data_IF_359439379567
#
_entry.id   IF_359439379567
#
_cell.length_a   1.000
_cell.length_b   1.000
_cell.length_c   1.000
_cell.angle_alpha   90.00
_cell.angle_beta   90.00
_cell.angle_gamma   90.00
#
_symmetry.space_group_name_H-M   'P 1'
#
loop_
_entity.id
_entity.type
_entity.pdbx_description
1 polymer ?
#
# COMPACT_ATOMS: atom_id res chain seq x y z
N UNK A 1 -0.93 15.86 -7.52
CA UNK A 1 -2.16 16.37 -8.35
C UNK A 1 -3.05 14.90 -7.66
N UNK A 2 -4.04 15.02 -7.38
CA UNK A 2 -4.82 13.44 -7.07
C UNK A 2 -5.31 13.02 -8.27
N UNK A 3 -4.92 11.68 -8.37
CA UNK A 3 -5.53 11.07 -9.38
C UNK A 3 -6.50 10.63 -9.27
N UNK A 4 -7.75 10.96 -8.41
CA UNK A 4 -8.81 10.58 -8.94
C UNK A 4 -9.54 11.65 -9.47
N UNK A 5 -10.21 11.61 -10.02
CA UNK A 5 -11.42 12.37 -10.55
C UNK A 5 -12.72 13.18 -9.33
N UNK A 6 -12.78 12.01 -8.37
CA UNK A 6 -13.67 12.60 -7.33
C UNK A 6 -13.07 12.06 -6.26
N UNK A 7 -13.37 12.77 -5.19
CA UNK A 7 -13.12 12.73 -3.13
C UNK A 7 -13.70 11.55 -3.24
N UNK A 8 -13.18 10.35 -2.64
CA UNK A 8 -13.57 9.43 -2.15
C UNK A 8 -13.94 9.17 -0.86
N UNK A 9 -14.55 8.60 -0.42
CA UNK A 9 -14.99 8.61 1.30
C UNK A 9 -14.19 7.62 2.28
N UNK A 10 -13.31 7.95 2.85
CA UNK A 10 -12.68 6.89 4.10
C UNK A 10 -13.57 7.17 5.47
N UNK A 11 -13.67 5.90 6.01
CA UNK A 11 -14.13 5.86 7.16
C UNK A 11 -13.17 5.04 8.25
N UNK A 12 -13.03 6.41 9.05
CA UNK A 12 -12.06 6.26 10.21
C UNK A 12 -12.55 5.99 11.76
N UNK A 13 -12.18 4.55 12.30
CA UNK A 13 -12.49 4.66 13.54
C UNK A 13 -11.30 4.72 14.03
N UNK A 14 -11.86 5.51 15.38
CA UNK A 14 -10.12 5.74 16.76
C UNK A 14 -11.24 6.32 18.03
N UNK A 15 -10.77 5.97 18.99
CA UNK A 15 -11.83 6.48 20.29
C UNK A 15 -11.03 7.32 20.84
N UNK A 16 -9.84 7.52 20.20
CA UNK A 16 -8.84 9.01 21.05
C UNK A 16 -8.80 9.99 20.53
N UNK A 17 -9.84 10.92 20.61
CA UNK A 17 -10.09 11.54 20.01
C UNK A 17 -8.97 13.04 19.37
N UNK A 18 -8.11 12.96 19.96
CA UNK A 18 -6.74 13.40 19.94
C UNK A 18 -5.99 13.05 18.94
N UNK A 19 -5.83 11.50 19.10
CA UNK A 19 -4.86 10.10 17.71
C UNK A 19 -6.20 10.53 16.61
N UNK A 20 -7.84 10.51 16.55
CA UNK A 20 -8.40 10.58 15.64
C UNK A 20 -8.17 12.27 14.64
N UNK A 21 -8.09 12.94 15.53
CA UNK A 21 -7.59 14.70 15.03
C UNK A 21 -5.73 14.50 14.52
N UNK A 22 -4.97 13.82 14.65
CA UNK A 22 -4.06 13.33 14.13
C UNK A 22 -3.91 12.53 12.96
N UNK A 23 -4.63 11.64 12.81
CA UNK A 23 -4.94 11.02 11.70
C UNK A 23 -5.37 11.47 10.47
N UNK A 24 -6.24 12.55 10.93
CA UNK A 24 -7.57 13.67 10.02
C UNK A 24 -6.45 14.03 9.32
N UNK A 25 -5.52 14.94 10.58
CA UNK A 25 -4.71 16.03 9.86
C UNK A 25 -3.78 15.20 8.76
N UNK A 26 -3.24 14.37 9.22
CA UNK A 26 -2.32 13.32 8.35
C UNK A 26 -2.85 12.98 6.81
N UNK A 27 -4.46 12.67 6.55
CA UNK A 27 -4.92 12.81 5.20
C UNK A 27 -5.75 13.53 4.78
N UNK A 28 -5.59 15.14 5.47
CA UNK A 28 -6.17 16.23 4.77
C UNK A 28 -5.41 16.28 3.56
N UNK A 29 -3.83 16.48 3.38
CA UNK A 29 -3.91 17.02 2.00
C UNK A 29 -4.18 15.91 0.77
N UNK A 30 -4.37 14.73 0.85
CA UNK A 30 -5.05 13.71 0.02
C UNK A 30 -6.56 13.77 -0.93
N UNK A 31 -6.82 14.93 0.16
CA UNK A 31 -8.60 16.00 -0.48
C UNK A 31 -9.54 14.67 -0.76
N UNK A 32 -9.55 13.82 0.05
CA UNK A 32 -10.50 12.77 0.30
C UNK A 32 -11.80 13.08 1.75
N UNK A 33 -12.83 12.99 1.75
CA UNK A 33 -13.46 12.79 2.41
C UNK A 33 -13.79 11.82 3.78
N UNK A 34 -13.30 12.10 4.91
CA UNK A 34 -12.96 11.63 5.83
C UNK A 34 -14.50 11.45 6.93
N UNK A 35 -14.97 10.56 7.08
CA UNK A 35 -16.11 10.62 8.24
C UNK A 35 -15.44 9.29 9.72
N UNK A 36 -16.07 9.48 10.65
CA UNK A 36 -15.88 8.99 11.54
C UNK A 36 -16.15 8.10 12.24
N UNK A 37 -15.57 7.57 13.22
CA UNK A 37 -16.72 6.50 14.14
C UNK A 37 -15.61 6.46 15.70
N UNK A 38 -16.53 6.21 16.59
CA UNK A 38 -15.69 6.42 17.91
C UNK A 38 -14.94 5.09 18.93
N UNK A 39 -16.05 4.53 18.17
CA UNK A 39 -15.37 2.70 18.52
C UNK A 39 -16.14 1.31 17.00
N UNK A 40 -16.05 0.32 17.16
CA UNK A 40 -16.53 -0.52 16.31
C UNK A 40 -17.59 -1.36 16.47
N UNK A 41 -18.86 -0.47 16.93
CA UNK A 41 -20.38 -0.58 17.22
C UNK A 41 -20.77 0.60 16.05
N UNK A 42 -20.30 2.10 16.47
CA UNK A 42 -20.57 3.01 15.90
C UNK A 42 -20.14 3.26 13.83
N UNK A 43 -18.70 2.29 13.50
CA UNK A 43 -18.53 1.98 12.60
C UNK A 43 -19.34 1.43 11.91
N UNK A 44 -20.21 -0.01 12.55
CA UNK A 44 -20.87 -0.94 11.72
C UNK A 44 -22.48 0.07 11.90
N UNK A 45 -23.08 0.71 12.52
CA UNK A 45 -24.14 1.72 12.44
C UNK A 45 -23.78 2.73 11.32
N UNK A 46 -23.02 3.08 11.22
CA UNK A 46 -22.20 4.01 9.94
C UNK A 46 -22.33 3.50 8.41
N UNK A 47 -21.92 2.15 8.50
CA UNK A 47 -22.00 1.13 7.55
C UNK A 47 -23.37 0.89 7.22
N UNK A 48 -24.24 0.83 8.29
CA UNK A 48 -25.73 1.13 7.32
C UNK A 48 -26.42 2.27 6.60
N UNK A 49 -25.54 4.03 6.56
CA UNK A 49 -25.39 4.84 6.21
C UNK A 49 -24.88 5.26 4.46
N UNK A 50 -23.95 4.73 4.80
CA UNK A 50 -22.46 4.83 3.99
C UNK A 50 -21.55 3.68 3.46
N UNK A 51 -21.69 3.68 2.67
CA UNK A 51 -20.75 2.51 2.33
C UNK A 51 -19.08 3.00 1.59
N UNK A 52 -18.54 3.12 2.33
CA UNK A 52 -17.04 4.06 2.39
C UNK A 52 -16.36 3.23 1.59
N UNK A 53 -14.73 3.74 1.14
CA UNK A 53 -14.37 3.17 -0.24
C UNK A 53 -12.68 2.43 0.71
N UNK A 54 -12.55 3.32 2.07
CA UNK A 54 -11.78 2.53 2.79
C UNK A 54 -12.05 3.15 4.03
N UNK A 55 -11.73 1.88 4.66
CA UNK A 55 -11.74 2.01 6.65
C UNK A 55 -10.31 1.68 7.43
N UNK A 56 -10.21 2.72 7.63
CA UNK A 56 -9.27 2.92 8.72
C UNK A 56 -9.26 2.67 9.76
N UNK A 57 -8.73 1.73 10.75
CA UNK A 57 -9.13 0.97 11.98
C UNK A 57 -8.19 0.68 13.28
N UNK A 58 -8.35 1.79 14.13
CA UNK A 58 -8.35 1.27 15.37
C UNK A 58 -8.10 0.03 15.63
N UNK A 59 -6.78 -1.15 16.18
CA UNK A 59 -7.08 -2.10 16.72
C UNK A 59 -7.55 -2.64 17.93
N UNK A 60 -7.54 -1.60 19.23
CA UNK A 60 -7.78 -1.73 20.25
C UNK A 60 -8.11 -0.14 20.73
N UNK A 61 -9.77 -0.94 20.95
CA UNK A 61 -11.18 0.16 21.17
C UNK A 61 -11.74 -0.47 22.38
N UNK A 62 -12.44 0.55 23.33
CA UNK A 62 -13.42 0.17 24.24
C UNK A 62 -14.56 -0.88 23.66
N UNK A 63 -15.35 -1.30 24.10
CA UNK A 63 -16.39 -2.34 23.61
C UNK A 63 -16.70 -3.43 22.59
N UNK A 64 -15.89 -2.92 21.88
CA UNK A 64 -15.69 -3.51 20.41
C UNK A 64 -14.41 -3.40 20.25
N UNK A 65 -13.57 -4.65 20.56
CA UNK A 65 -12.12 -4.17 19.30
C UNK A 65 -11.94 -3.95 17.88
N UNK A 66 -11.24 -3.45 17.38
CA UNK A 66 -10.78 -3.10 15.81
C UNK A 66 -11.27 -4.52 15.17
N UNK A 67 -10.66 -5.81 15.99
CA UNK A 67 -10.12 -7.18 15.12
C UNK A 67 -11.95 -7.58 14.80
N UNK A 68 -12.60 -7.64 16.17
CA UNK A 68 -13.98 -8.13 15.71
C UNK A 68 -14.86 -7.06 15.22
N UNK A 69 -14.35 -5.85 14.97
CA UNK A 69 -15.55 -4.83 13.99
C UNK A 69 -15.04 -6.03 12.70
N UNK A 70 -13.52 -5.38 12.36
CA UNK A 70 -12.90 -6.38 10.69
C UNK A 70 -14.10 -7.52 10.50
N UNK A 71 -13.87 -8.31 11.31
CA UNK A 71 -14.54 -9.80 11.63
C UNK A 71 -15.28 -9.70 10.90
N UNK A 72 -16.74 -8.51 11.38
CA UNK A 72 -17.97 -8.56 11.34
C UNK A 72 -18.14 -7.92 9.95
N UNK A 73 -17.28 -6.73 9.42
CA UNK A 73 -17.07 -6.26 8.21
C UNK A 73 -17.08 -7.13 7.10
N UNK A 74 -16.13 -7.86 6.90
CA UNK A 74 -15.27 -8.66 6.03
C UNK A 74 -16.33 -9.82 6.16
N UNK A 75 -17.36 -10.45 7.10
CA UNK A 75 -18.14 -11.14 7.14
C UNK A 75 -19.63 -10.68 6.14
N UNK A 76 -19.93 -9.14 6.16
CA UNK A 76 -21.29 -8.96 5.42
C UNK A 76 -20.92 -8.67 3.67
N UNK A 77 -21.25 -9.12 3.04
CA UNK A 77 -21.40 -9.40 1.24
C UNK A 77 -21.21 -7.62 1.01
N UNK A 78 -22.15 -6.85 1.41
CA UNK A 78 -22.09 -5.72 1.31
C UNK A 78 -20.95 -4.83 1.34
N UNK A 79 -20.26 -5.25 2.40
CA UNK A 79 -18.78 -4.17 2.66
C UNK A 79 -17.92 -5.09 2.94
N UNK A 80 -17.52 -6.33 2.44
CA UNK A 80 -16.94 -7.46 2.43
C UNK A 80 -15.54 -6.61 1.69
N UNK A 81 -15.62 -6.31 0.82
CA UNK A 81 -14.74 -5.89 -0.63
C UNK A 81 -14.21 -4.45 -0.17
N UNK A 82 -15.32 -3.53 1.03
CA UNK A 82 -13.97 -2.43 1.08
C UNK A 82 -12.71 -3.02 1.86
N UNK A 83 -11.95 -2.16 1.77
CA UNK A 83 -10.80 -2.32 2.27
C UNK A 83 -10.47 -2.40 3.88
N UNK A 84 -9.81 -2.64 4.36
CA UNK A 84 -9.35 -2.30 6.09
C UNK A 84 -8.03 -2.39 6.18
N UNK A 85 -7.76 -1.11 6.48
CA UNK A 85 -6.11 -0.68 7.18
C UNK A 85 -6.66 -0.50 8.13
N UNK A 86 -5.60 -1.60 9.29
CA UNK A 86 -5.93 -1.82 10.74
C UNK A 86 -4.35 -1.06 11.47
N UNK A 87 -4.32 0.53 11.89
CA UNK A 87 -3.72 0.30 12.81
C UNK A 87 -3.61 0.23 14.54
N UNK A 88 -2.11 -0.39 14.42
CA UNK A 88 -2.28 -1.41 15.87
C UNK A 88 -0.66 -0.63 16.95
N UNK A 89 -0.58 -0.47 17.89
CA UNK A 89 0.37 -0.51 18.68
C UNK A 89 1.04 -2.18 18.58
N UNK A 90 2.28 -2.34 18.68
CA UNK A 90 2.96 -2.96 17.92
C UNK A 90 3.22 -4.50 19.46
N UNK A 91 2.62 -5.58 18.51
CA UNK A 91 3.00 -6.48 18.90
C UNK A 91 3.29 -7.37 18.06
N UNK A 92 4.21 -8.40 17.29
CA UNK A 92 3.94 -9.23 16.29
C UNK A 92 2.43 -10.46 16.44
N UNK A 93 2.07 -10.61 17.56
CA UNK A 93 0.63 -10.87 17.47
C UNK A 93 -0.64 -10.16 16.60
N UNK A 94 -0.44 -8.69 17.07
CA UNK A 94 -1.28 -7.83 16.72
C UNK A 94 -1.26 -7.80 14.96
N UNK A 95 -0.17 -8.10 14.19
CA UNK A 95 -0.06 -8.16 12.92
C UNK A 95 -0.77 -9.28 12.38
N UNK A 96 -0.92 -10.73 13.34
CA UNK A 96 -1.38 -11.59 12.94
C UNK A 96 -2.64 -11.69 12.98
N UNK A 97 -3.04 -11.27 14.07
CA UNK A 97 -4.60 -10.97 14.19
C UNK A 97 -5.24 -10.42 13.41
N UNK A 98 -4.28 -8.94 12.86
CA UNK A 98 -4.97 -7.82 11.98
C UNK A 98 -5.27 -9.34 10.79
N UNK A 99 -4.82 -9.52 10.12
CA UNK A 99 -4.58 -10.10 8.83
C UNK A 99 -5.70 -11.76 9.20
N UNK A 100 -5.52 -12.52 10.28
CA UNK A 100 -6.99 -13.60 10.80
C UNK A 100 -8.56 -12.69 10.81
N UNK A 101 -8.30 -11.54 11.03
CA UNK A 101 -9.58 -10.62 11.06
C UNK A 101 -10.03 -10.32 9.42
N UNK A 102 -9.35 -10.69 8.56
CA UNK A 102 -9.57 -10.18 7.34
C UNK A 102 -9.39 -8.82 7.36
N UNK A 103 -8.30 -8.42 7.65
CA UNK A 103 -7.52 -7.25 7.08
C UNK A 103 -7.19 -6.85 6.14
N UNK A 104 -6.83 -6.28 5.12
CA UNK A 104 -6.13 -5.80 3.82
C UNK A 104 -4.90 -5.64 3.97
N UNK A 105 -4.48 -4.13 5.09
CA UNK A 105 -3.43 -3.95 5.49
C UNK A 105 -3.38 -3.37 7.27
N UNK A 106 -1.86 -3.38 7.48
CA UNK A 106 -2.18 -2.52 8.53
C UNK A 106 -0.85 -1.66 8.65
N UNK A 107 -0.98 -0.61 9.79
CA UNK A 107 0.42 -0.04 10.00
C UNK A 107 0.41 -0.03 11.47
N UNK A 108 1.78 0.43 12.06
CA UNK A 108 2.09 0.75 13.12
C UNK A 108 1.76 1.98 13.89
N UNK A 109 1.63 2.04 15.20
CA UNK A 109 1.27 3.51 15.56
C UNK A 109 3.09 3.55 16.59
N UNK A 110 2.93 5.01 16.35
CA UNK A 110 2.44 5.70 15.83
C UNK A 110 2.84 5.88 14.30
N UNK A 111 1.73 6.06 13.27
CA UNK A 111 1.16 6.23 11.97
C UNK A 111 2.58 6.61 11.43
N UNK A 112 3.45 6.69 10.61
CA UNK A 112 4.12 7.21 9.46
C UNK A 112 3.72 8.44 8.95
N UNK A 113 3.53 9.78 8.47
CA UNK A 113 2.43 10.60 7.33
C UNK A 113 2.81 9.57 6.47
N UNK A 114 4.01 9.42 5.53
CA UNK A 114 4.32 9.11 4.33
C UNK A 114 3.49 7.75 4.28
N UNK A 115 3.98 6.79 4.73
CA UNK A 115 3.46 5.31 4.61
C UNK A 115 1.81 5.55 4.95
N UNK A 116 1.29 5.86 5.71
CA UNK A 116 -0.34 6.19 6.02
C UNK A 116 -0.34 6.50 4.14
N UNK A 117 0.14 7.84 3.98
CA UNK A 117 -0.79 8.32 3.14
C UNK A 117 -0.58 7.49 2.16
N UNK A 118 0.65 6.92 1.17
CA UNK A 118 1.13 6.18 0.65
C UNK A 118 -0.22 4.99 0.14
N UNK A 119 -0.13 4.29 1.59
CA UNK A 119 -1.11 2.96 2.08
C UNK A 119 -2.51 3.38 1.48
N UNK A 120 -2.71 4.75 1.98
CA UNK A 120 -4.67 5.18 1.52
C UNK A 120 -4.61 5.70 0.00
N UNK A 121 -3.54 5.74 -0.39
CA UNK A 121 -3.91 6.10 -1.72
C UNK A 121 -4.05 5.26 -2.77
N UNK A 122 -2.90 4.14 -2.67
CA UNK A 122 -2.52 2.93 -3.09
C UNK A 122 -3.87 1.68 -3.08
N UNK A 123 -4.38 1.52 -1.80
CA UNK A 123 -5.97 1.21 -1.67
C UNK A 123 -6.96 1.60 -2.05
N UNK A 124 -7.19 3.03 -2.35
CA UNK A 124 -8.07 3.86 -3.27
C UNK A 124 -8.11 3.59 -4.59
N UNK A 125 -6.87 3.67 -4.87
CA UNK A 125 -6.92 3.58 -6.60
C UNK A 125 -7.27 2.03 -6.50
N UNK A 126 -6.76 0.91 -5.64
CA UNK A 126 -6.90 -0.09 -6.51
C UNK A 126 -8.83 -0.54 -6.01
N UNK A 127 -9.27 -0.09 -5.43
CA UNK A 127 -10.54 -0.05 -4.89
C UNK A 127 -11.28 0.69 -5.86
N UNK A 128 -10.66 1.39 -6.55
CA UNK A 128 -11.33 2.68 -7.62
C UNK A 128 -11.30 1.62 -9.03
N UNK A 129 -10.32 1.34 -9.28
CA UNK A 129 -10.16 0.28 -10.58
C UNK A 129 -10.42 -0.73 -10.52
N UNK A 130 -10.98 -1.32 -8.92
CA UNK A 130 -11.59 -2.74 -9.25
C UNK A 130 -13.33 -2.90 -9.26
N UNK A 131 -13.67 -1.48 -9.27
CA UNK A 131 -15.40 -1.12 -9.28
C UNK A 131 -15.44 -0.82 -10.91
N UNK A 132 -14.07 -0.52 -11.71
CA UNK A 132 -14.65 -0.54 -13.62
C UNK A 132 -14.02 -1.27 -14.02
N UNK A 133 -13.04 -2.47 -13.91
CA UNK A 133 -12.42 -3.54 -14.31
C UNK A 133 -13.42 -4.78 -13.70
N UNK A 134 -13.53 -5.57 -14.94
CA UNK A 134 -14.05 -7.14 -14.18
C UNK A 134 -12.51 -7.97 -13.82
N UNK A 135 -12.57 -8.77 -13.28
CA UNK A 135 -11.53 -9.26 -12.21
C UNK A 135 -10.41 -9.66 -13.32
N UNK A 136 -9.13 -9.42 -13.53
CA UNK A 136 -7.84 -9.45 -14.79
C UNK A 136 -7.42 -11.46 -14.97
N UNK A 137 -8.20 -11.43 -15.83
CA UNK A 137 -7.09 -12.90 -15.95
C UNK A 137 -5.27 -12.91 -15.32
N UNK A 138 -5.25 -14.39 -14.21
CA UNK A 138 -4.01 -13.83 -14.07
C UNK A 138 -2.82 -14.03 -14.51
N UNK A 139 -2.68 -13.32 -15.61
CA UNK A 139 -1.17 -13.12 -16.12
C UNK A 139 0.07 -13.10 -15.16
N UNK A 140 0.85 -13.26 -15.60
CA UNK A 140 1.90 -13.54 -14.80
C UNK A 140 2.74 -12.45 -14.91
N UNK A 141 2.87 -12.05 -13.67
CA UNK A 141 3.80 -10.50 -13.98
C UNK A 141 5.07 -10.32 -14.08
N UNK A 142 5.76 -9.42 -14.50
CA UNK A 142 6.95 -8.97 -14.44
C UNK A 142 7.49 -7.88 -13.44
N UNK A 143 8.19 -8.34 -13.03
CA UNK A 143 8.71 -7.93 -11.59
C UNK A 143 10.24 -7.25 -11.61
N UNK A 144 10.74 -6.21 -11.39
CA UNK A 144 11.58 -5.68 -11.47
C UNK A 144 12.37 -5.64 -10.38
N UNK A 145 13.39 -5.91 -9.76
CA UNK A 145 13.79 -5.87 -8.30
C UNK A 145 15.44 -5.51 -8.23
N UNK A 146 15.49 -3.63 -8.00
CA UNK A 146 16.78 -2.80 -8.41
C UNK A 146 17.38 -2.89 -6.47
N UNK A 147 18.63 -3.41 -6.39
CA UNK A 147 19.26 -3.41 -5.04
C UNK A 147 20.77 -3.69 -5.34
N UNK A 148 22.10 -3.25 -4.35
CA UNK A 148 23.17 -3.15 -4.65
C UNK A 148 23.35 -4.63 -4.05
N UNK A 149 22.70 -5.04 -3.34
CA UNK A 149 22.63 -6.68 -2.09
C UNK A 149 21.78 -7.44 -3.20
N UNK A 150 22.63 -8.42 -3.52
CA UNK A 150 22.16 -9.93 -4.16
C UNK A 150 20.94 -10.54 -3.04
N UNK A 151 21.23 -10.55 -2.15
CA UNK A 151 20.49 -10.94 -0.74
C UNK A 151 19.01 -10.63 -1.21
N UNK A 152 18.97 -9.02 -0.85
CA UNK A 152 17.71 -8.19 -0.94
C UNK A 152 16.96 -9.31 -2.07
N UNK A 153 17.86 -9.09 -3.17
CA UNK A 153 17.27 -9.15 -4.48
C UNK A 153 16.65 -10.58 -4.70
N UNK A 154 17.52 -12.05 -3.85
CA UNK A 154 17.19 -13.33 -3.79
C UNK A 154 16.12 -13.01 -2.82
N UNK A 155 15.72 -12.51 -1.76
CA UNK A 155 14.90 -12.78 -0.47
C UNK A 155 13.34 -11.48 -1.31
N UNK A 156 13.16 -11.51 -2.11
CA UNK A 156 12.44 -10.61 -2.65
C UNK A 156 11.58 -11.48 -3.74
N UNK A 157 12.67 -12.43 -4.65
CA UNK A 157 12.03 -13.35 -5.34
C UNK A 157 11.74 -14.58 -4.73
N UNK A 158 12.31 -14.84 -3.71
CA UNK A 158 11.82 -15.95 -2.31
C UNK A 158 10.60 -15.65 -1.75
N UNK A 159 10.43 -14.68 -1.70
CA UNK A 159 9.06 -14.37 -0.14
C UNK A 159 8.01 -14.56 -1.58
N UNK A 160 7.94 -13.60 -2.33
CA UNK A 160 6.93 -13.51 -3.47
C UNK A 160 6.76 -14.91 -4.12
N UNK A 161 7.75 -15.88 -4.62
CA UNK A 161 7.83 -16.96 -5.09
C UNK A 161 8.08 -16.88 -6.82
N UNK A 162 9.11 -17.27 -6.82
CA UNK A 162 9.97 -17.34 -7.91
C UNK A 162 8.79 -17.95 -9.72
N UNK A 163 8.25 -18.83 -9.53
CA UNK A 163 7.16 -19.50 -10.35
C UNK A 163 5.61 -18.38 -10.26
N UNK A 164 5.64 -17.14 -9.28
CA UNK A 164 4.43 -16.24 -9.61
C UNK A 164 4.32 -15.28 -10.54
N UNK A 165 6.14 -15.02 -10.62
CA UNK A 165 6.40 -13.64 -11.24
C UNK A 165 7.37 -13.95 -12.31
N UNK A 166 7.59 -13.40 -13.46
CA UNK A 166 8.87 -13.09 -14.38
C UNK A 166 9.72 -11.96 -13.84
N UNK A 167 10.66 -12.34 -12.72
CA UNK A 167 11.58 -11.51 -12.07
C UNK A 167 13.11 -11.00 -13.19
N UNK A 168 13.22 -9.77 -13.08
CA UNK A 168 14.56 -8.92 -13.31
C UNK A 168 15.51 -8.68 -12.23
N UNK A 169 16.26 -8.36 -12.87
CA UNK A 169 17.22 -7.68 -11.46
C UNK A 169 18.15 -6.36 -12.29
N UNK A 170 18.42 -5.65 -11.15
CA UNK A 170 18.98 -4.30 -11.37
C UNK A 170 19.73 -4.03 -10.11
N UNK A 171 21.45 -3.38 -10.00
CA UNK A 171 22.26 -3.28 -9.13
C UNK A 171 22.67 -1.49 -8.61
N UNK A 172 21.59 -1.14 -9.86
CA UNK A 172 22.20 0.27 -10.05
C UNK A 172 21.03 0.95 -11.18
N UNK A 173 20.92 2.45 -10.68
CA UNK A 173 20.39 3.26 -11.25
C UNK A 173 20.14 2.93 -12.72
N UNK A 174 21.57 2.93 -13.71
CA UNK A 174 21.69 3.06 -15.03
C UNK A 174 20.84 1.60 -15.14
N UNK A 175 21.32 0.46 -14.59
CA UNK A 175 20.77 -0.99 -15.52
C UNK A 175 19.61 -0.93 -15.14
N UNK A 176 18.78 -0.45 -13.91
CA UNK A 176 17.25 -0.28 -13.84
C UNK A 176 16.80 0.83 -14.86
N UNK A 177 17.30 1.80 -15.31
CA UNK A 177 16.91 2.57 -16.40
C UNK A 177 16.65 1.44 -17.46
N UNK A 178 17.62 0.86 -17.75
CA UNK A 178 17.68 -0.04 -19.22
C UNK A 178 16.95 -1.35 -18.86
N UNK A 179 16.50 -1.83 -17.91
CA UNK A 179 15.93 -3.04 -17.43
C UNK A 179 13.75 -2.79 -17.62
N UNK A 180 14.24 -1.52 -16.98
CA UNK A 180 12.31 -1.06 -17.41
C UNK A 180 11.92 -0.67 -18.57
N UNK A 181 13.14 0.10 -19.87
CA UNK A 181 12.87 0.63 -21.17
C UNK A 181 12.65 -1.12 -21.96
N UNK A 182 13.67 -1.78 -21.32
CA UNK A 182 13.72 -3.47 -22.60
C UNK A 182 12.05 -4.16 -21.85
N UNK A 183 12.01 -4.39 -20.37
CA UNK A 183 11.50 -5.21 -20.16
C UNK A 183 9.88 -4.49 -19.69
N UNK A 184 9.55 -3.55 -19.79
CA UNK A 184 8.28 -2.97 -19.30
C UNK A 184 7.73 -3.71 -18.02
N UNK A 185 8.49 -3.37 -16.96
CA UNK A 185 8.14 -4.13 -15.50
C UNK A 185 6.59 -3.68 -15.29
N UNK A 186 5.70 -4.49 -14.65
CA UNK A 186 4.14 -4.28 -14.25
C UNK A 186 4.78 -3.81 -12.23
N UNK A 187 5.70 -3.85 -12.03
CA UNK A 187 6.32 -3.24 -10.59
C UNK A 187 7.94 -3.45 -10.60
N UNK A 188 7.86 -1.95 -9.87
CA UNK A 188 9.28 -1.84 -9.69
C UNK A 188 9.71 -2.05 -7.65
N UNK A 189 10.43 -3.31 -7.82
CA UNK A 189 10.99 -2.77 -6.18
C UNK A 189 12.49 -2.17 -5.76
N UNK A 190 12.17 -1.02 -5.43
CA UNK A 190 13.56 -0.21 -5.51
C UNK A 190 14.32 -0.11 -4.01
N UNK A 191 14.93 -0.78 -4.32
CA UNK A 191 16.19 -0.58 -2.57
C UNK A 191 16.62 1.08 -2.57
N UNK A 192 16.37 1.39 -1.48
CA UNK A 192 17.36 2.85 -1.34
C UNK A 192 19.02 3.20 -1.40
N UNK A 193 19.80 1.29 -1.31
CA UNK A 193 21.03 1.26 -1.41
C UNK A 193 21.45 0.47 -2.74
N UNK A 194 21.76 1.13 -3.89
CA UNK A 194 22.19 1.42 -4.91
C UNK A 194 23.35 0.82 -5.38
N UNK A 195 24.10 0.17 -6.09
CA UNK A 195 25.77 0.16 -6.36
C UNK A 195 25.93 1.33 -7.00
N UNK A 196 24.93 2.43 -7.95
CA UNK A 196 25.32 3.39 -8.63
C UNK A 196 24.31 3.83 -8.51
N UNK A 197 24.07 5.51 -8.80
CA UNK A 197 23.00 6.30 -9.09
C UNK A 197 22.23 6.81 -7.65
N UNK A 198 20.96 7.21 -7.70
CA UNK A 198 20.03 7.31 -6.70
C UNK A 198 18.56 6.86 -6.69
N UNK A 199 18.28 6.07 -5.95
CA UNK A 199 16.81 5.67 -5.96
C UNK A 199 15.96 6.79 -6.02
N UNK A 200 16.39 7.88 -5.47
CA UNK A 200 15.27 9.21 -5.69
C UNK A 200 15.54 9.78 -6.80
N UNK A 201 16.47 10.19 -8.05
CA UNK A 201 16.25 10.08 -9.11
C UNK A 201 15.59 9.28 -10.15
N UNK A 202 16.04 8.14 -9.89
CA UNK A 202 15.26 6.73 -10.77
C UNK A 202 13.56 7.09 -10.74
N UNK A 203 13.22 7.82 -9.45
CA UNK A 203 11.96 7.77 -8.83
C UNK A 203 11.34 8.95 -9.57
N UNK A 204 11.61 10.31 -9.18
CA UNK A 204 11.78 11.33 -9.91
C UNK A 204 11.63 11.09 -11.23
N UNK A 205 12.27 10.15 -12.13
CA UNK A 205 12.74 10.10 -13.91
C UNK A 205 11.47 9.08 -14.08
N UNK A 206 11.44 8.19 -13.32
CA UNK A 206 9.80 7.85 -13.77
C UNK A 206 8.54 8.34 -13.69
N UNK A 207 8.66 9.42 -12.94
CA UNK A 207 7.19 10.08 -12.73
C UNK A 207 7.23 11.39 -13.37
N UNK A 208 8.67 11.26 -14.22
CA UNK A 208 8.21 12.64 -15.44
C UNK A 208 7.96 11.78 -16.81
N UNK A 209 8.18 10.91 -16.83
CA UNK A 209 7.92 9.75 -18.39
C UNK A 209 6.79 9.94 -18.48
N UNK A 210 5.89 10.12 -18.83
CA UNK A 210 4.22 10.29 -19.21
C UNK A 210 4.24 8.81 -19.09
N UNK A 211 4.83 7.46 -19.91
CA UNK A 211 4.59 6.08 -20.00
C UNK A 211 4.82 5.15 -19.18
N UNK A 212 5.82 5.93 -17.97
CA UNK A 212 6.01 5.18 -16.58
C UNK A 212 5.10 5.88 -15.60
N UNK A 213 4.99 6.60 -15.35
CA UNK A 213 3.98 7.80 -14.53
C UNK A 213 3.62 6.78 -13.31
N UNK A 214 2.70 5.71 -14.03
CA UNK A 214 1.91 4.71 -13.14
C UNK A 214 2.46 3.83 -12.83
N UNK A 215 3.86 3.91 -13.17
CA UNK A 215 4.35 2.19 -12.74
C UNK A 215 4.23 2.09 -10.76
N UNK A 216 3.35 1.27 -10.66
CA UNK A 216 4.07 0.92 -9.03
C UNK A 216 5.51 0.92 -8.59
N UNK A 217 6.02 1.48 -7.86
CA UNK A 217 6.92 1.55 -7.03
C UNK A 217 7.23 0.93 -5.67
N UNK A 218 7.45 -0.37 -5.43
CA UNK A 218 7.25 -0.49 -3.51
C UNK A 218 9.12 -0.14 -2.94
N UNK A 219 9.18 0.75 -2.62
CA UNK A 219 10.68 1.24 -1.96
C UNK A 219 10.80 0.49 -1.18
N UNK A 220 12.21 -0.23 -0.73
CA UNK A 220 12.56 -0.81 0.56
C UNK A 220 14.05 0.05 0.67
N UNK A 221 13.83 0.18 2.24
CA UNK A 221 14.20 1.20 3.12
C UNK A 221 15.14 0.85 4.22
N UNK A 222 16.11 0.97 4.86
CA UNK A 222 16.43 0.94 5.96
C UNK A 222 15.74 2.10 7.10
N UNK A 223 16.17 1.29 8.57
CA UNK A 223 15.59 2.20 9.37
C UNK A 223 15.90 3.48 9.33
N UNK A 224 15.26 4.78 9.85
CA UNK A 224 15.63 5.81 9.95
C UNK A 224 15.55 6.57 8.33
N UNK A 225 15.65 6.00 7.07
CA UNK A 225 16.10 6.82 5.72
C UNK A 225 14.48 7.21 5.63
N UNK A 226 13.21 6.76 6.16
CA UNK A 226 11.88 7.16 5.63
C UNK A 226 11.95 8.48 5.80
N UNK A 227 12.58 9.34 6.67
CA UNK A 227 12.29 11.01 6.73
C UNK A 227 12.71 11.14 5.58
N UNK A 228 13.80 11.12 4.95
CA UNK A 228 14.34 11.37 3.75
C UNK A 228 13.87 11.45 2.74
N UNK A 229 12.63 10.49 2.33
CA UNK A 229 11.97 10.09 1.64
C UNK A 229 10.40 10.98 1.75
N UNK A 230 10.14 11.20 2.84
CA UNK A 230 9.04 12.50 3.18
C UNK A 230 8.86 13.56 2.37
N UNK A 231 10.30 13.94 1.94
CA UNK A 231 10.56 15.21 1.87
C UNK A 231 10.61 15.26 0.05
N UNK A 232 10.75 14.18 -0.34
CA UNK A 232 10.34 14.07 -1.88
C UNK A 232 8.65 14.20 -2.07
N UNK A 233 8.49 15.09 -3.36
CA UNK A 233 7.47 15.29 -3.99
C UNK A 233 6.92 14.27 -4.67
N UNK A 234 7.56 13.24 -4.70
CA UNK A 234 7.30 12.28 -5.93
C UNK A 234 6.95 10.73 -4.92
N UNK A 235 5.10 10.42 -5.29
CA UNK A 235 4.71 9.46 -4.35
C UNK A 235 5.46 7.91 -4.64
N UNK A 236 6.23 6.87 -4.14
CA UNK A 236 6.00 5.75 -4.21
C UNK A 236 4.82 5.09 -4.44
N UNK A 237 4.35 3.81 -4.70
CA UNK A 237 3.09 2.91 -3.77
C UNK A 237 3.17 2.43 -2.92
N UNK A 238 3.89 2.07 -2.42
CA UNK A 238 4.63 1.75 -0.91
C UNK A 238 5.65 1.53 -0.64
N UNK A 239 5.82 1.08 0.77
CA UNK A 239 7.36 1.11 1.03
C UNK A 239 7.40 0.10 2.35
N UNK A 240 8.49 -0.82 1.96
CA UNK A 240 8.78 -1.76 3.26
C UNK A 240 10.33 -1.96 3.61
N UNK A 241 10.30 -1.88 5.03
CA UNK A 241 11.70 -1.84 6.02
C UNK A 241 12.24 -3.10 5.95
N UNK A 242 13.53 -2.47 6.32
CA UNK A 242 14.55 -3.85 6.13
C UNK A 242 15.00 -3.90 7.41
N UNK A 243 14.51 -5.27 8.25
CA UNK A 243 14.41 -6.56 7.21
C UNK A 243 13.48 -6.85 6.48
N UNK A 244 13.83 -7.74 5.40
CA UNK A 244 12.68 -8.57 4.54
C UNK A 244 11.91 -9.61 4.94
N UNK A 245 10.53 -9.48 5.60
CA UNK A 245 9.45 -10.49 6.19
C UNK A 245 8.78 -11.25 5.25
N UNK A 246 9.31 -12.92 4.81
CA UNK A 246 8.18 -13.24 3.83
C UNK A 246 6.90 -12.66 3.54
N UNK A 247 5.81 -13.44 4.75
CA UNK A 247 4.45 -12.69 4.44
C UNK A 247 4.61 -11.24 4.16
N UNK A 248 5.08 -9.76 4.44
CA UNK A 248 5.27 -9.19 4.25
C UNK A 248 5.51 -8.35 3.12
N UNK A 249 6.63 -9.51 2.43
CA UNK A 249 6.92 -8.50 1.45
C UNK A 249 6.22 -9.00 0.39
N UNK A 250 5.63 -10.78 0.42
CA UNK A 250 4.49 -11.24 -0.64
C UNK A 250 3.54 -10.25 -0.59
N UNK A 251 2.73 -10.10 0.55
CA UNK A 251 1.40 -9.14 0.34
C UNK A 251 1.44 -7.68 -0.19
N UNK A 252 3.00 -7.45 -0.20
CA UNK A 252 2.85 -5.50 -1.14
C UNK A 252 3.11 -5.82 -2.18
N UNK A 253 4.06 -7.02 -3.04
CA UNK A 253 4.14 -7.25 -4.36
C UNK A 253 2.88 -7.61 -4.52
N UNK A 254 2.49 -8.50 -3.87
CA UNK A 254 1.48 -8.75 -4.73
C UNK A 254 -0.39 -7.75 -4.74
N UNK A 255 -0.36 -6.90 -4.11
CA UNK A 255 -1.05 -6.18 -4.01
C UNK A 255 -0.55 -5.02 -5.12
N UNK A 256 0.63 -4.47 -5.64
CA UNK A 256 1.34 -3.58 -6.37
C UNK A 256 1.32 -4.45 -7.75
N UNK A 257 0.97 -5.84 -7.73
CA UNK A 257 1.09 -6.48 -8.74
C UNK A 257 -0.35 -6.61 -9.30
N UNK A 258 -1.33 -6.10 -8.71
CA UNK A 258 -2.72 -6.17 -8.66
C UNK A 258 -3.00 -5.09 -9.27
N UNK A 259 -2.78 -4.24 -8.94
CA UNK A 259 -2.61 -2.50 -8.97
C UNK A 259 -2.57 -2.09 -10.67
N UNK A 260 -1.36 -2.99 -11.05
CA UNK A 260 -0.37 -2.79 -12.44
C UNK A 260 -1.66 -3.63 -13.20
N UNK A 261 -2.31 -4.88 -12.86
CA UNK A 261 -3.43 -5.45 -13.67
C UNK A 261 -4.65 -4.67 -13.40
N UNK A 262 -4.92 -3.94 -13.15
CA UNK A 262 -6.01 -3.59 -13.03
C UNK A 262 -5.78 -1.99 -14.06
N UNK A 263 -5.04 -1.43 -13.88
CA UNK A 263 -4.20 -0.26 -14.63
C UNK A 263 -4.34 -0.36 -16.13
N UNK A 264 -3.80 -1.74 -16.53
CA UNK A 264 -3.79 -1.88 -17.85
C UNK A 264 -4.87 -2.32 -18.26
N UNK A 265 -6.42 -2.75 -17.53
CA UNK A 265 -7.58 -3.26 -17.94
C UNK A 265 -8.48 -2.01 -18.50
N UNK A 266 -8.35 -0.75 -17.74
CA UNK A 266 -8.99 0.40 -17.54
C UNK A 266 -8.40 0.91 -18.85
N UNK A 267 -7.31 1.27 -19.02
CA UNK A 267 -6.31 2.14 -20.47
C UNK A 267 -6.55 1.80 -21.33
N UNK A 268 -6.86 0.15 -21.66
CA UNK A 268 -7.05 -0.99 -22.93
C UNK A 268 -7.84 -1.07 -23.68
#
# INVERSE_FOLDING_TARGET
MSQFTSPMTILMVEDNALQRRQIEAQLQPLGHRVITAANGQEALDRLQEVLPDLIIMDAVMPSMDGFKACEMIKGDPRTAAVPILVLTALSRDAKDRSYAAGADDFLRKPANTLLLQVRVQTHLRLRALSLQAANPAPARPKVLVTSASSLVRSQVQNHFGKEQATFFEAQGEGQARAQILAQRPDVLVLDTELLEGSAQSLTIDIHKAEELRDLPILLLYSPGELETWSRLQEPVSDALEKPLVAPETRRRVALLTRLAQLQKLVEG
#
